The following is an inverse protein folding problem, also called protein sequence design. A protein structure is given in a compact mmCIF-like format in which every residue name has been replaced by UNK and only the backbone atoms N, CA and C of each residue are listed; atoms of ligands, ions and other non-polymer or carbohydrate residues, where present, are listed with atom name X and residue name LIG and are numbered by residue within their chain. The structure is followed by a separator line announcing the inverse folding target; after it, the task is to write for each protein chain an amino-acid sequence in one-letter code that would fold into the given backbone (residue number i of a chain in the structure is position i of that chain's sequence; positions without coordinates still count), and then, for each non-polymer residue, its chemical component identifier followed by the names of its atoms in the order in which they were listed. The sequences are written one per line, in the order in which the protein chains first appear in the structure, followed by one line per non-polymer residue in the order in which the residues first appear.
data_IF_919234413639
#
_entry.id   IF_919234413639
#
_cell.length_a   1.000
_cell.length_b   1.000
_cell.length_c   1.000
_cell.angle_alpha   90.00
_cell.angle_beta   90.00
_cell.angle_gamma   90.00
#
_symmetry.space_group_name_H-M   'P 1'
#
loop_
_entity.id
_entity.type
_entity.pdbx_description
1 polymer ?
#
# COMPACT_ATOMS: atom_id res chain seq x y z
N UNK A 1 7.68 13.41 19.86
CA UNK A 1 7.72 11.80 18.18
C UNK A 1 8.20 13.05 17.44
N UNK A 2 9.25 11.67 16.50
CA UNK A 2 9.92 12.79 15.50
C UNK A 2 9.10 12.83 14.10
N UNK A 3 9.01 13.64 13.35
CA UNK A 3 8.37 14.50 12.39
C UNK A 3 9.51 13.27 11.21
N UNK A 4 10.88 13.43 11.15
CA UNK A 4 11.99 12.50 10.71
C UNK A 4 11.27 11.22 10.55
N UNK A 5 10.91 10.46 11.93
CA UNK A 5 10.04 8.89 11.82
C UNK A 5 8.77 8.75 10.93
N UNK A 6 8.04 9.65 10.70
CA UNK A 6 6.53 9.91 9.77
C UNK A 6 7.23 9.83 8.37
N UNK A 7 8.24 10.65 8.15
CA UNK A 7 8.76 10.77 7.13
C UNK A 7 9.77 9.25 6.60
N UNK A 8 9.76 8.90 7.31
CA UNK A 8 10.89 7.13 7.15
C UNK A 8 10.03 6.33 6.67
N UNK A 9 8.88 6.07 7.84
CA UNK A 9 7.26 5.34 7.56
C UNK A 9 7.55 5.58 6.22
N UNK A 10 6.70 6.93 5.92
CA UNK A 10 6.08 6.90 4.71
C UNK A 10 6.96 6.29 3.60
N UNK A 11 8.13 6.85 3.81
CA UNK A 11 8.82 6.09 2.43
C UNK A 11 9.14 4.60 2.53
N UNK A 12 9.06 3.80 4.19
CA UNK A 12 9.32 2.73 3.72
C UNK A 12 7.71 2.13 2.97
N UNK A 13 6.54 2.78 3.47
CA UNK A 13 5.06 2.38 2.60
C UNK A 13 5.59 2.48 1.17
N UNK A 14 5.98 4.07 0.90
CA UNK A 14 5.62 4.03 -0.65
C UNK A 14 6.49 2.66 -1.41
N UNK A 15 7.81 1.76 -0.68
CA UNK A 15 8.64 1.37 -1.27
C UNK A 15 7.88 0.05 -1.02
N UNK A 16 7.12 -0.34 -0.15
CA UNK A 16 5.86 -1.52 -0.02
C UNK A 16 4.96 -1.16 -0.84
N UNK A 17 4.37 -0.47 -1.30
CA UNK A 17 3.44 -0.09 -2.47
C UNK A 17 4.07 -0.51 -4.04
N UNK A 18 5.24 -0.26 -4.14
CA UNK A 18 5.82 -0.48 -5.37
C UNK A 18 5.78 -1.94 -5.33
N UNK A 19 6.58 -2.89 -4.85
CA UNK A 19 7.06 -4.34 -4.40
C UNK A 19 5.93 -4.80 -5.16
N UNK A 20 4.77 -4.51 -3.84
CA UNK A 20 3.11 -5.24 -4.42
C UNK A 20 2.64 -4.92 -6.04
N UNK A 21 2.87 -3.41 -6.38
CA UNK A 21 2.53 -3.10 -7.53
C UNK A 21 3.46 -4.18 -8.82
N UNK A 22 4.64 -3.87 -7.94
CA UNK A 22 5.39 -5.08 -9.36
C UNK A 22 4.93 -6.13 -9.65
N UNK A 23 4.48 -7.37 -7.72
CA UNK A 23 3.71 -7.87 -8.31
C UNK A 23 2.64 -8.20 -8.84
N UNK A 24 1.64 -7.41 -8.79
CA UNK A 24 0.45 -7.68 -9.51
C UNK A 24 0.70 -7.67 -11.00
N UNK A 25 1.21 -6.58 -11.51
CA UNK A 25 1.92 -6.44 -12.95
C UNK A 25 2.94 -7.87 -13.20
N UNK A 26 3.33 -8.28 -12.49
CA UNK A 26 4.09 -10.21 -12.69
C UNK A 26 3.15 -10.90 -13.33
N UNK A 27 1.89 -10.72 -12.14
CA UNK A 27 0.97 -11.82 -12.59
C UNK A 27 -0.46 -11.14 -13.72
N UNK A 28 -0.69 -10.16 -13.80
CA UNK A 28 -0.82 -9.67 -14.96
C UNK A 28 -0.42 -10.02 -16.86
N UNK A 29 1.08 -9.78 -16.28
CA UNK A 29 1.78 -10.43 -17.63
C UNK A 29 1.98 -12.05 -18.10
N UNK A 30 1.59 -12.50 -16.92
CA UNK A 30 1.20 -14.48 -17.30
C UNK A 30 -0.24 -14.51 -17.66
N UNK A 31 -1.11 -13.59 -18.66
CA UNK A 31 -2.19 -13.05 -19.26
C UNK A 31 -2.92 -14.43 -18.50
N UNK A 32 -3.19 -14.42 -17.10
CA UNK A 32 -4.32 -15.29 -16.14
C UNK A 32 -5.08 -14.92 -16.57
N UNK A 33 -6.25 -15.21 -17.25
CA UNK A 33 -7.75 -15.70 -17.42
C UNK A 33 -8.35 -14.93 -16.46
N UNK A 34 -9.82 -13.59 -16.62
CA UNK A 34 -10.52 -13.46 -15.04
C UNK A 34 -9.77 -12.69 -13.99
N UNK A 35 -8.98 -12.13 -14.37
CA UNK A 35 -8.09 -11.81 -13.06
C UNK A 35 -7.51 -10.16 -13.01
N UNK A 36 -8.06 -9.72 -14.47
CA UNK A 36 -7.00 -8.26 -14.26
C UNK A 36 -7.79 -7.15 -13.76
N UNK A 37 -9.46 -6.94 -13.52
CA UNK A 37 -9.94 -6.19 -12.87
C UNK A 37 -9.61 -5.79 -11.10
N UNK A 38 -9.38 -6.89 -10.51
CA UNK A 38 -9.23 -6.73 -9.42
C UNK A 38 -8.12 -6.49 -9.29
N UNK A 39 -6.91 -7.11 -9.65
CA UNK A 39 -5.35 -6.54 -9.61
C UNK A 39 -5.10 -5.40 -10.17
N UNK A 40 -5.82 -4.70 -11.35
CA UNK A 40 -5.43 -3.66 -11.77
C UNK A 40 -6.16 -2.52 -10.65
N UNK A 41 -7.61 -2.83 -10.58
CA UNK A 41 -7.52 -1.88 -9.40
C UNK A 41 -7.03 -1.69 -8.56
N UNK A 42 -6.04 -3.01 -7.61
CA UNK A 42 -5.32 -2.67 -6.61
C UNK A 42 -4.12 -2.16 -7.52
N UNK A 43 -3.58 -2.41 -8.21
CA UNK A 43 -2.50 -1.48 -8.31
C UNK A 43 -2.73 -0.09 -8.92
N UNK A 44 -3.76 0.09 -9.24
CA UNK A 44 -4.13 1.39 -9.29
C UNK A 44 -4.01 2.47 -7.66
N UNK A 45 -4.93 1.62 -6.55
CA UNK A 45 -4.91 2.24 -5.21
C UNK A 45 -3.76 2.33 -4.78
N UNK A 46 -2.65 1.17 -4.78
CA UNK A 46 -1.33 1.35 -4.39
C UNK A 46 -0.53 2.12 -5.11
N UNK A 47 -0.87 2.55 -6.43
CA UNK A 47 -0.22 3.52 -7.03
C UNK A 47 -0.29 5.46 -6.74
N UNK A 48 -1.76 5.24 -6.19
CA UNK A 48 -2.33 6.54 -5.55
C UNK A 48 -1.72 6.41 -3.97
N UNK A 49 -1.77 5.80 -3.62
CA UNK A 49 -1.03 5.57 -2.09
C UNK A 49 0.12 5.80 -2.20
N UNK A 50 1.03 5.14 -2.65
CA UNK A 50 2.72 5.46 -3.29
C UNK A 50 2.71 6.90 -3.09
N UNK A 51 1.88 7.57 -4.63
CA UNK A 51 2.12 9.19 -4.47
C UNK A 51 1.80 10.13 -2.89
N UNK A 52 0.19 9.46 -2.55
CA UNK A 52 0.63 10.16 -0.96
C UNK A 52 1.66 10.28 -0.09
N UNK A 53 2.06 8.83 0.10
CA UNK A 53 3.12 8.68 0.55
C UNK A 53 4.30 9.21 0.60
N UNK A 54 4.36 9.53 -0.79
CA UNK A 54 6.07 10.31 -1.12
C UNK A 54 5.96 12.44 -1.01
N UNK A 55 4.33 12.60 -0.85
CA UNK A 55 4.16 14.22 -0.43
C UNK A 55 4.11 14.07 0.93
N UNK A 56 3.59 13.43 1.75
CA UNK A 56 3.91 12.46 3.25
C UNK A 56 5.09 13.05 3.47
N UNK A 57 5.94 11.86 2.71
CA UNK A 57 7.43 11.93 3.09
C UNK A 57 7.92 13.40 2.57
N UNK A 58 7.67 14.13 1.82
CA UNK A 58 9.04 15.39 1.61
C UNK A 58 8.55 16.46 2.17
N UNK A 59 7.05 16.84 2.53
CA UNK A 59 6.50 17.54 3.48
C UNK A 59 6.76 17.50 5.08
N UNK A 60 6.90 16.08 5.46
CA UNK A 60 8.02 16.28 6.82
C UNK A 60 8.98 16.26 6.62
N UNK A 61 9.55 16.24 5.75
CA UNK A 61 11.13 16.52 5.44
C UNK A 61 11.68 17.86 5.53
N UNK A 62 11.32 18.28 4.74
CA UNK A 62 10.89 20.06 4.38
C UNK A 62 10.67 20.94 5.53
N UNK A 63 9.41 20.76 6.21
CA UNK A 63 8.84 21.38 6.94
C UNK A 63 9.01 21.11 8.40
N UNK A 64 9.72 19.97 8.76
CA UNK A 64 10.10 19.46 10.11
C UNK A 64 10.45 20.49 10.45
N UNK A 65 11.39 21.49 10.86
CA UNK A 65 11.45 22.53 11.68
C UNK A 65 10.76 23.53 12.29
N UNK A 66 9.73 23.90 11.18
CA UNK A 66 8.91 24.30 11.68
C UNK A 66 7.46 23.58 12.16
N UNK A 67 7.27 22.29 12.00
CA UNK A 67 6.06 21.25 12.52
C UNK A 67 7.05 21.22 14.20
N UNK A 68 8.01 21.15 14.59
CA UNK A 68 8.54 20.78 15.75
C UNK A 68 8.45 22.17 16.80
N UNK A 69 8.11 23.32 16.00
CA UNK A 69 7.85 24.74 16.88
C UNK A 69 6.27 25.13 17.11
N UNK A 70 5.35 24.28 16.22
CA UNK A 70 4.00 24.52 16.60
C UNK A 70 3.20 23.63 17.60
N UNK A 71 2.75 24.40 18.42
CA UNK A 71 1.99 23.80 19.95
C UNK A 71 0.74 22.55 19.64
N UNK A 72 0.04 22.49 18.20
CA UNK A 72 -1.16 22.28 17.83
C UNK A 72 -0.10 20.74 17.22
N UNK A 73 0.57 20.77 16.85
CA UNK A 73 1.88 19.58 15.74
C UNK A 73 1.49 18.33 17.25
N UNK A 74 2.27 18.72 18.01
CA UNK A 74 2.30 17.72 19.32
C UNK A 74 1.44 17.27 19.93
N UNK A 75 0.34 18.09 20.03
CA UNK A 75 -0.99 17.82 20.44
C UNK A 75 -2.02 17.61 19.42
N UNK A 76 -2.06 15.94 18.96
CA UNK A 76 -3.39 15.23 18.48
C UNK A 76 -2.45 14.96 16.67
N UNK A 77 -2.11 16.35 16.22
CA UNK A 77 -2.02 15.46 14.77
C UNK A 77 -0.56 14.51 14.48
N UNK A 78 0.27 14.83 15.10
CA UNK A 78 1.43 13.86 14.56
C UNK A 78 0.83 12.24 14.89
N UNK A 79 0.87 11.80 16.68
CA UNK A 79 0.20 10.95 17.17
C UNK A 79 -1.32 10.56 15.75
N UNK A 80 -1.54 10.82 15.58
CA UNK A 80 -3.22 10.33 14.78
C UNK A 80 -2.31 10.15 13.34
N UNK A 81 -1.83 11.11 12.56
CA UNK A 81 -0.75 10.99 11.20
C UNK A 81 -0.10 9.60 11.48
N UNK A 82 1.01 9.50 12.24
CA UNK A 82 1.16 8.21 12.65
C UNK A 82 0.52 6.70 12.73
N UNK A 83 -0.42 6.79 13.50
CA UNK A 83 -1.43 5.97 13.86
C UNK A 83 -2.01 5.54 12.03
N UNK A 84 -2.26 6.60 11.36
CA UNK A 84 -2.64 6.22 10.21
C UNK A 84 -1.65 5.75 9.10
N UNK A 85 -0.83 5.94 9.28
CA UNK A 85 0.42 5.20 8.87
C UNK A 85 1.00 3.72 9.50
N UNK A 86 0.80 3.80 10.27
CA UNK A 86 0.36 2.26 10.93
C UNK A 86 -0.65 1.40 10.46
N UNK A 87 -1.59 1.92 10.51
CA UNK A 87 -2.55 1.40 9.74
C UNK A 87 -2.72 1.04 8.18
N UNK A 88 -2.43 1.95 7.79
CA UNK A 88 -1.59 1.82 6.40
C UNK A 88 -1.06 0.37 6.19
N UNK A 89 0.41 0.32 6.94
CA UNK A 89 1.30 -0.37 6.90
C UNK A 89 0.89 -1.83 7.21
N UNK A 90 -0.16 -2.10 8.36
CA UNK A 90 -0.54 -3.69 8.53
C UNK A 90 -1.64 -3.64 7.28
N UNK A 91 -2.51 -2.70 6.81
CA UNK A 91 -3.09 -2.82 5.61
C UNK A 91 -2.29 -3.21 4.48
N UNK A 92 -1.30 -2.82 3.91
CA UNK A 92 -0.02 -3.40 2.96
C UNK A 92 0.06 -4.69 3.45
N UNK A 93 0.86 -4.79 4.28
CA UNK A 93 1.18 -6.28 4.69
C UNK A 93 0.05 -7.57 4.74
N UNK A 94 -0.72 -6.99 5.27
CA UNK A 94 -2.14 -7.85 4.87
C UNK A 94 -2.28 -7.80 3.19
N UNK A 95 -1.93 -7.04 2.34
CA UNK A 95 -2.33 -7.48 1.25
C UNK A 95 -1.13 -8.54 0.95
N UNK A 96 0.06 -7.93 0.94
CA UNK A 96 1.27 -8.82 0.86
C UNK A 96 1.12 -10.13 0.62
N UNK A 97 0.63 -10.54 1.90
CA UNK A 97 0.36 -11.97 2.41
C UNK A 97 -0.71 -12.48 1.44
N UNK A 98 -1.30 -12.00 1.26
CA UNK A 98 -2.47 -12.27 -0.03
C UNK A 98 -1.91 -12.71 -1.44
N UNK A 99 -0.97 -11.66 -1.92
CA UNK A 99 -0.67 -11.53 -3.25
C UNK A 99 0.33 -12.34 -3.39
N UNK A 100 1.89 -12.49 -2.69
CA UNK A 100 2.82 -13.30 -2.54
C UNK A 100 2.66 -15.03 -2.50
N UNK A 101 1.07 -15.52 -2.20
CA UNK A 101 1.27 -17.06 -2.72
C UNK A 101 0.72 -17.28 -4.02
N UNK A 102 -0.39 -16.50 -4.41
CA UNK A 102 -0.59 -16.12 -6.25
C UNK A 102 0.71 -16.17 -6.96
N UNK A 103 1.79 -15.15 -6.71
CA UNK A 103 2.76 -14.94 -7.25
C UNK A 103 3.49 -16.23 -7.82
N UNK A 104 3.64 -17.06 -6.06
CA UNK A 104 4.04 -18.26 -6.41
C UNK A 104 4.13 -19.71 -6.51
N UNK A 105 2.25 -20.03 -6.67
CA UNK A 105 1.95 -21.30 -6.89
C UNK A 105 1.90 -21.32 -8.54
N UNK A 106 2.51 -20.31 -9.52
CA UNK A 106 2.81 -20.91 -11.05
C UNK A 106 4.35 -21.07 -10.86
N UNK A 107 5.20 -20.53 -9.90
CA UNK A 107 6.79 -21.26 -10.17
C UNK A 107 6.60 -22.22 -10.13
N UNK A 108 6.10 -23.95 -9.95
CA UNK A 108 6.74 -25.29 -9.66
C UNK A 108 6.45 -25.72 -11.05
N UNK A 109 4.98 -25.61 -11.64
CA UNK A 109 4.28 -26.37 -12.99
C UNK A 109 4.47 -25.46 -14.18
N UNK A 110 5.60 -25.68 -15.14
CA UNK A 110 5.88 -25.15 -16.52
C UNK A 110 4.74 -25.34 -17.26
N UNK A 111 4.05 -26.21 -17.12
CA UNK A 111 2.82 -26.20 -18.51
C UNK A 111 1.16 -25.99 -17.65
N UNK A 112 1.23 -25.65 -16.23
CA UNK A 112 0.09 -25.27 -15.43
C UNK A 112 -0.04 -23.86 -14.71
N UNK A 113 0.90 -22.96 -14.89
CA UNK A 113 1.85 -22.19 -14.63
C UNK A 113 -0.04 -20.92 -14.14
N UNK A 114 -0.18 -20.60 -15.60
CA UNK A 114 -1.36 -19.75 -15.60
C UNK A 114 -2.72 -20.11 -15.33
N UNK A 115 -2.77 -21.46 -14.85
CA UNK A 115 -3.88 -22.06 -14.14
C UNK A 115 -4.04 -22.14 -13.15
N UNK A 116 -2.60 -22.12 -12.35
CA UNK A 116 -2.59 -22.58 -10.82
C UNK A 116 -2.44 -20.94 -10.36
N UNK A 117 -2.24 -20.09 -11.21
CA UNK A 117 -1.87 -18.48 -10.98
C UNK A 117 -3.84 -18.10 -9.89
N UNK A 118 -4.48 -17.96 -11.63
CA UNK A 118 -5.44 -17.86 -11.66
C UNK A 118 -6.79 -18.35 -10.54
N UNK A 119 -6.33 -19.94 -10.08
CA UNK A 119 -7.09 -20.62 -9.09
C UNK A 119 -7.08 -19.81 -7.62
N UNK A 120 -5.14 -19.73 -7.54
CA UNK A 120 -5.07 -19.11 -5.99
C UNK A 120 -5.74 -17.88 -5.94
N UNK A 121 -5.95 -16.62 -6.97
CA UNK A 121 -6.13 -15.69 -7.35
C UNK A 121 -7.53 -15.96 -6.74
N UNK A 122 -7.96 -16.44 -7.48
CA UNK A 122 -9.71 -17.01 -7.20
C UNK A 122 -10.21 -17.09 -5.56
N UNK A 123 -9.32 -18.11 -5.02
CA UNK A 123 -9.93 -17.92 -3.75
C UNK A 123 -9.28 -17.18 -2.41
N UNK A 124 -8.17 -15.96 -2.90
CA UNK A 124 -7.72 -14.65 -2.35
C UNK A 124 -8.60 -13.56 -2.62
N UNK A 125 -9.17 -13.60 -3.89
CA UNK A 125 -9.94 -12.28 -4.48
C UNK A 125 -10.78 -11.23 -3.38
N UNK A 126 -11.55 -12.04 -2.38
CA UNK A 126 -12.37 -11.44 -2.27
C UNK A 126 -11.73 -11.08 -0.41
N UNK A 127 -10.42 -10.77 -0.05
CA UNK A 127 -9.70 -10.72 0.78
C UNK A 127 -8.62 -9.74 0.01
N UNK A 128 -7.92 -9.80 -1.07
CA UNK A 128 -7.72 -8.60 -2.04
C UNK A 128 -8.14 -7.39 -1.63
N UNK A 129 -9.45 -8.42 -2.48
CA UNK A 129 -10.63 -6.54 -2.69
C UNK A 129 -11.27 -5.75 -1.43
N UNK A 130 -11.08 -6.64 -0.18
CA UNK A 130 -10.81 -6.17 1.37
C UNK A 130 -9.77 -5.34 1.80
N UNK A 131 -8.39 -5.49 1.63
CA UNK A 131 -7.54 -4.70 1.96
C UNK A 131 -7.40 -3.54 0.98
N UNK A 132 -7.92 -3.40 -0.17
CA UNK A 132 -7.77 -2.62 -1.00
C UNK A 132 -8.70 -1.63 -0.81
N UNK A 133 -10.25 -1.69 -0.55
CA UNK A 133 -11.18 -1.21 0.29
C UNK A 133 -10.65 -0.53 1.69
N UNK A 134 -10.28 -1.03 2.64
CA UNK A 134 -9.00 -0.38 3.83
C UNK A 134 -8.77 0.59 3.20
N UNK A 135 -7.58 -0.14 2.39
CA UNK A 135 -6.60 1.04 1.61
C UNK A 135 -6.77 2.62 1.25
N UNK A 136 -8.18 2.45 0.16
CA UNK A 136 -8.85 3.43 -0.16
C UNK A 136 -9.31 4.48 0.99
N UNK A 137 -9.43 3.85 1.90
CA UNK A 137 -10.20 4.55 3.41
C UNK A 137 -9.12 4.96 4.20
N UNK A 138 -7.98 4.08 4.34
CA UNK A 138 -6.91 5.23 4.97
C UNK A 138 -6.14 5.89 4.03
N UNK A 139 -5.82 5.88 2.63
CA UNK A 139 -5.68 6.79 1.76
C UNK A 139 -6.43 8.44 1.93
N UNK A 140 -7.90 7.90 1.91
CA UNK A 140 -8.59 9.22 2.67
C UNK A 140 -8.50 9.91 3.67
N UNK A 141 -8.06 9.18 4.83
CA UNK A 141 -7.66 9.82 6.51
C UNK A 141 -6.52 10.34 6.08
N UNK A 142 -5.25 9.91 5.38
CA UNK A 142 -4.00 10.62 5.20
C UNK A 142 -3.95 11.77 4.00
N UNK A 143 -4.95 11.97 3.07
CA UNK A 143 -5.14 13.43 2.39
C UNK A 143 -5.65 13.88 3.09
N UNK A 144 -6.65 13.81 4.17
CA UNK A 144 -7.04 15.14 5.43
C UNK A 144 -5.57 15.38 6.15
N UNK A 145 -5.14 14.20 6.18
CA UNK A 145 -4.17 14.43 7.51
C UNK A 145 -2.56 15.18 6.64
N UNK A 146 -2.60 15.27 5.40
CA UNK A 146 -1.52 16.30 4.49
C UNK A 146 -1.88 17.56 4.92
N UNK A 147 -3.37 17.74 4.83
CA UNK A 147 -4.38 19.37 4.33
C UNK A 147 -3.88 20.23 5.98
N UNK A 148 -3.54 19.60 6.99
CA UNK A 148 -4.21 19.82 8.71
C UNK A 148 -2.12 20.23 8.74
#
# INVERSE_FOLDING_TARGET
MDPLLIASTAASLKTSCHEITSWTRAILNDKTPDTDQALSSVSTTLTQTSQLLDEISLTWRTHSAAFMGHQSASFGMWPSLKKTLDCTGTTIQGLRREIEPVLNSGKKKRFFKVHSKAWALGMRVRAILSYKGRLEGNCSVLRVGRTM
#
